data_IF_375336091380
#
_entry.id   IF_375336091380
#
_cell.length_a   1.000
_cell.length_b   1.000
_cell.length_c   1.000
_cell.angle_alpha   90.00
_cell.angle_beta   90.00
_cell.angle_gamma   90.00
#
_symmetry.space_group_name_H-M   'P 1'
#
loop_
_entity.id
_entity.type
_entity.pdbx_description
1 polymer ?
#
# COMPACT_ATOMS: atom_id res chain seq x y z
N UNK A 1 42.81 -6.71 13.89
CA UNK A 1 41.35 -6.32 14.71
C UNK A 1 40.61 -4.87 13.91
N UNK A 2 39.84 -4.48 13.24
CA UNK A 2 39.33 -3.35 12.77
C UNK A 2 37.77 -3.44 12.70
N UNK A 3 36.91 -4.13 13.22
CA UNK A 3 35.31 -4.59 13.73
C UNK A 3 34.49 -2.57 13.53
N UNK A 4 35.06 -2.11 13.12
CA UNK A 4 34.64 -0.45 13.40
C UNK A 4 34.19 -0.07 11.81
N UNK A 5 34.00 -1.11 10.59
CA UNK A 5 32.95 -0.89 9.24
C UNK A 5 31.74 -1.47 8.90
N UNK A 6 31.08 -2.33 10.06
CA UNK A 6 30.27 -3.19 10.06
C UNK A 6 28.85 -2.72 10.26
N UNK A 7 28.75 -1.23 10.83
CA UNK A 7 27.57 -0.29 11.47
C UNK A 7 27.18 0.57 10.37
N UNK A 8 27.09 0.53 9.04
CA UNK A 8 26.26 1.63 8.36
C UNK A 8 25.31 0.54 7.61
N UNK A 9 24.61 -0.28 7.52
CA UNK A 9 23.91 -1.16 6.82
C UNK A 9 22.85 -1.96 7.74
N UNK A 10 22.37 -1.12 8.68
CA UNK A 10 21.20 -1.42 9.38
C UNK A 10 20.10 -0.27 8.98
N UNK A 11 19.96 -0.30 8.16
CA UNK A 11 19.03 0.26 6.86
C UNK A 11 18.00 0.59 8.60
N UNK A 12 17.61 2.00 8.75
CA UNK A 12 16.44 1.72 9.51
C UNK A 12 15.12 1.13 8.86
N UNK A 13 14.73 0.30 9.82
CA UNK A 13 14.05 -0.98 9.54
C UNK A 13 12.68 -0.17 9.50
N UNK A 14 12.50 1.27 8.46
CA UNK A 14 11.03 1.73 8.40
C UNK A 14 9.73 0.71 7.70
N UNK A 15 8.66 1.38 8.37
CA UNK A 15 7.95 -0.03 8.28
C UNK A 15 7.39 -0.09 6.61
N UNK A 16 7.88 0.71 6.07
CA UNK A 16 7.29 1.23 4.31
C UNK A 16 8.66 0.35 4.51
N UNK A 17 9.88 0.53 4.54
CA UNK A 17 10.76 -0.84 3.55
C UNK A 17 10.44 -2.66 3.99
N UNK A 18 10.21 -2.50 5.41
CA UNK A 18 9.80 -3.85 5.67
C UNK A 18 8.51 -4.02 5.12
N UNK A 19 7.42 -3.13 4.52
CA UNK A 19 6.45 -4.17 4.06
C UNK A 19 6.93 -3.69 2.72
N UNK A 20 7.36 -3.02 1.78
CA UNK A 20 8.55 -3.54 0.96
C UNK A 20 8.96 -4.96 -0.02
N UNK A 21 9.60 -5.15 1.38
CA UNK A 21 10.63 -6.69 1.86
C UNK A 21 9.29 -7.58 1.75
N UNK A 22 8.34 -7.69 2.42
CA UNK A 22 7.19 -8.55 2.24
C UNK A 22 6.79 -8.49 1.14
N UNK A 23 6.04 -7.50 0.59
CA UNK A 23 5.39 -7.26 -0.69
C UNK A 23 6.27 -7.97 -1.74
N UNK A 24 7.28 -7.70 -1.84
CA UNK A 24 8.87 -8.48 -2.69
C UNK A 24 8.50 -10.25 -2.48
N UNK A 25 8.16 -10.35 -1.56
CA UNK A 25 8.03 -11.64 -1.35
C UNK A 25 6.74 -12.43 -1.31
N UNK A 26 6.04 -11.94 -2.03
CA UNK A 26 4.21 -12.46 -1.91
C UNK A 26 3.99 -12.54 -0.67
N UNK A 27 4.12 -12.15 0.62
CA UNK A 27 3.74 -11.90 1.81
C UNK A 27 3.07 -10.81 1.65
N UNK A 28 1.51 -10.46 1.20
CA UNK A 28 0.90 -9.36 1.13
C UNK A 28 0.10 -9.07 2.12
N UNK A 29 -0.39 -9.50 3.47
CA UNK A 29 -0.75 -9.67 4.78
C UNK A 29 0.20 -8.64 5.45
N UNK A 30 1.72 -9.64 5.53
CA UNK A 30 2.66 -8.73 6.36
C UNK A 30 3.36 -7.28 5.78
N UNK A 31 3.07 -7.33 4.25
CA UNK A 31 3.28 -5.98 3.75
C UNK A 31 2.06 -5.10 4.47
N UNK A 32 0.74 -5.49 4.30
CA UNK A 32 -0.38 -4.27 4.43
C UNK A 32 0.50 -3.95 6.11
N UNK A 33 -0.08 -5.16 6.91
CA UNK A 33 0.40 -5.03 8.42
C UNK A 33 1.66 -3.76 8.26
N UNK A 34 3.05 -4.43 8.20
CA UNK A 34 3.54 -3.08 7.51
C UNK A 34 3.60 -1.70 7.14
N UNK A 35 3.11 -1.55 6.13
CA UNK A 35 2.52 -0.03 5.69
C UNK A 35 1.52 0.24 6.90
N UNK A 36 0.93 0.17 7.39
CA UNK A 36 -0.27 0.65 7.71
C UNK A 36 0.40 0.91 9.50
N UNK A 37 1.90 0.43 9.85
CA UNK A 37 2.28 1.47 10.97
C UNK A 37 2.98 2.14 10.88
N UNK A 38 3.40 2.77 9.49
CA UNK A 38 3.75 3.83 8.53
C UNK A 38 2.84 4.73 8.81
N UNK A 39 1.59 4.63 8.99
CA UNK A 39 0.80 5.70 8.55
C UNK A 39 0.42 6.36 9.33
N UNK A 40 0.67 8.06 8.90
CA UNK A 40 0.17 9.17 9.70
C UNK A 40 -1.42 9.53 8.94
N UNK A 41 -1.15 10.75 9.87
CA UNK A 41 -2.65 11.36 9.66
C UNK A 41 -1.90 12.90 9.28
N UNK A 42 -2.11 13.36 8.16
CA UNK A 42 -2.61 12.72 6.94
C UNK A 42 -1.83 11.79 6.27
N UNK A 43 -2.39 10.79 5.39
CA UNK A 43 -1.18 8.92 5.01
C UNK A 43 -0.30 9.87 3.86
N UNK A 44 0.68 9.51 3.80
CA UNK A 44 1.76 9.85 2.41
C UNK A 44 0.37 9.36 1.13
N UNK A 45 0.93 9.81 0.10
CA UNK A 45 0.34 9.26 -1.27
C UNK A 45 0.88 7.93 -1.42
N UNK A 46 2.38 7.91 -1.36
CA UNK A 46 3.31 6.68 -1.32
C UNK A 46 2.68 5.13 -0.71
N UNK A 47 2.10 5.94 0.50
CA UNK A 47 1.84 4.53 1.62
C UNK A 47 0.16 4.57 0.76
N UNK A 48 -0.70 5.59 0.73
CA UNK A 48 -1.77 5.15 0.19
C UNK A 48 -1.79 3.90 -1.22
N UNK A 49 -0.66 4.62 -1.92
CA UNK A 49 -0.78 3.65 -2.97
C UNK A 49 -0.36 2.23 -3.12
N UNK A 50 0.88 2.18 -2.18
CA UNK A 50 1.23 0.56 -1.73
C UNK A 50 0.58 -0.09 -0.89
N UNK A 51 -0.39 0.51 -0.05
CA UNK A 51 -2.14 -0.16 0.72
C UNK A 51 -2.70 -0.87 -0.36
N UNK A 52 -3.22 0.30 -1.33
CA UNK A 52 -4.02 0.10 -2.51
C UNK A 52 -3.81 -0.58 -3.02
N UNK A 53 -2.40 -1.47 -3.98
CA UNK A 53 -2.28 -2.16 -4.26
C UNK A 53 -2.29 -3.58 -3.66
N UNK A 54 -2.01 -3.73 -2.52
CA UNK A 54 -1.96 -4.64 -1.63
C UNK A 54 -3.15 -5.15 -1.49
N UNK A 55 -4.33 -4.94 -1.25
CA UNK A 55 -5.79 -5.03 -1.18
C UNK A 55 -6.00 -5.24 -2.59
N UNK A 56 -5.78 -4.74 -3.54
CA UNK A 56 -6.11 -5.40 -5.29
C UNK A 56 -5.85 -6.70 -5.26
N UNK A 57 -4.42 -6.89 -5.00
CA UNK A 57 -3.93 -8.04 -5.06
C UNK A 57 -4.71 -9.34 -4.11
N UNK A 58 -5.46 -9.06 -2.90
CA UNK A 58 -5.99 -9.64 -2.00
C UNK A 58 -7.55 -9.77 -2.58
N UNK A 59 -7.60 -9.11 -3.92
CA UNK A 59 -9.15 -9.24 -4.41
C UNK A 59 -9.69 -8.53 -3.45
N UNK A 60 -9.77 -8.10 -2.44
CA UNK A 60 -10.19 -6.76 -1.40
C UNK A 60 -10.82 -5.25 -2.05
N UNK A 61 -11.09 -5.22 -2.99
CA UNK A 61 -11.85 -4.26 -4.09
C UNK A 61 -12.07 -3.13 -3.19
N UNK A 62 -13.20 -3.19 -2.26
CA UNK A 62 -13.37 -1.94 -1.45
C UNK A 62 -11.94 -1.11 -0.25
N UNK A 63 -11.28 -2.22 0.29
CA UNK A 63 -10.13 -0.98 0.99
C UNK A 63 -8.95 -0.69 -0.10
N UNK A 64 -8.93 -1.65 -1.39
CA UNK A 64 -8.51 -0.72 -2.33
C UNK A 64 -8.86 0.39 -2.87
N UNK A 65 -10.49 0.64 -3.13
CA UNK A 65 -10.86 2.02 -3.08
C UNK A 65 -11.05 2.79 -1.85
N UNK A 66 -10.92 2.38 -1.15
CA UNK A 66 -10.60 3.55 0.03
C UNK A 66 -9.00 3.76 0.05
N UNK A 67 -8.01 3.46 0.46
CA UNK A 67 -6.70 3.39 0.40
C UNK A 67 -6.39 4.79 -1.19
N UNK A 68 -6.96 3.97 -2.45
CA UNK A 68 -6.85 4.97 -3.59
C UNK A 68 -7.55 6.48 -3.39
N UNK A 69 -8.77 6.45 -2.38
CA UNK A 69 -9.51 7.64 -2.68
C UNK A 69 -8.45 8.70 -1.17
N UNK A 70 -7.85 8.01 -0.35
CA UNK A 70 -7.17 9.01 0.72
C UNK A 70 -6.34 9.18 -0.13
N UNK A 71 -5.68 9.41 -0.85
CA UNK A 71 -4.70 10.23 -1.69
C UNK A 71 -4.86 11.44 -2.24
N UNK A 72 -6.06 11.90 -1.98
CA UNK A 72 -6.43 13.18 -2.25
C UNK A 72 -6.34 14.01 -1.08
N UNK A 73 -6.16 13.09 0.63
CA UNK A 73 -6.13 13.86 1.78
C UNK A 73 -4.33 13.84 1.67
N UNK A 74 -3.96 13.41 0.69
CA UNK A 74 -1.98 13.37 1.05
C UNK A 74 -1.57 15.04 0.87
N UNK A 75 -1.77 15.46 0.17
CA UNK A 75 -1.22 16.54 -0.38
C UNK A 75 -1.73 16.98 -1.87
N UNK A 76 -1.06 18.13 -2.52
CA UNK A 76 -1.35 18.71 -4.08
C UNK A 76 -0.64 18.22 -5.10
N UNK A 77 -0.23 16.32 -5.20
CA UNK A 77 0.59 15.99 -5.95
C UNK A 77 -0.72 15.23 -7.57
N UNK A 78 -0.59 16.13 -8.68
CA UNK A 78 -1.23 15.59 -9.62
C UNK A 78 -0.90 14.12 -9.65
N UNK A 79 0.14 13.77 -9.86
CA UNK A 79 0.63 12.04 -10.67
C UNK A 79 -0.05 11.26 -9.47
N UNK A 80 -0.14 11.57 -8.34
CA UNK A 80 -0.46 10.63 -7.31
C UNK A 80 -2.02 10.42 -6.79
N UNK A 81 -2.68 11.89 -7.32
CA UNK A 81 -3.79 11.52 -8.00
C UNK A 81 -4.76 11.02 -9.06
N UNK A 82 -3.76 11.27 -10.67
CA UNK A 82 -4.23 10.24 -11.27
C UNK A 82 -3.84 8.86 -10.95
N UNK A 83 -2.87 8.15 -10.93
CA UNK A 83 -2.48 7.05 -10.33
C UNK A 83 -3.75 6.40 -8.85
N UNK A 84 -4.00 7.41 -8.17
CA UNK A 84 -5.18 6.70 -7.42
C UNK A 84 -6.34 6.71 -7.88
N UNK A 85 -6.95 7.99 -8.90
CA UNK A 85 -7.65 7.85 -10.00
C UNK A 85 -8.01 6.10 -10.53
N UNK A 86 -6.99 6.07 -11.04
CA UNK A 86 -6.59 4.86 -12.04
C UNK A 86 -6.63 3.18 -11.56
N UNK A 87 -6.21 3.65 -9.97
CA UNK A 87 -6.61 2.12 -8.92
C UNK A 87 -8.22 2.01 -8.77
N UNK A 88 -8.50 3.49 -8.53
CA UNK A 88 -9.85 3.52 -7.77
C UNK A 88 -11.46 2.97 -9.11
N UNK A 89 -10.80 3.37 -10.47
CA UNK A 89 -11.78 3.06 -11.36
C UNK A 89 -11.82 1.60 -11.39
N UNK A 90 -10.49 0.84 -11.65
CA UNK A 90 -10.42 -0.65 -12.40
C UNK A 90 -10.79 -1.24 -10.68
N UNK A 91 -10.60 -0.92 -9.69
CA UNK A 91 -11.08 -1.88 -8.34
C UNK A 91 -12.85 -1.03 -8.24
N UNK A 92 -13.55 -0.41 -8.80
CA UNK A 92 -14.88 -0.10 -7.97
C UNK A 92 -15.95 -0.45 -9.00
N UNK A 93 -15.16 -0.93 -10.06
CA UNK A 93 -16.03 -1.80 -10.72
C UNK A 93 -16.38 -3.29 -10.33
N UNK A 94 -14.92 -4.05 -10.15
CA UNK A 94 -14.60 -5.16 -9.40
C UNK A 94 -15.66 -5.08 -7.87
N UNK A 95 -15.82 -4.47 -6.81
CA UNK A 95 -16.57 -4.29 -5.72
C UNK A 95 -17.93 -4.34 -5.90
N UNK A 96 -18.50 -3.55 -7.08
CA UNK A 96 -19.69 -3.32 -7.32
C UNK A 96 -20.22 -4.88 -7.93
N UNK A 97 -19.66 -6.02 -8.66
CA UNK A 97 -20.32 -7.11 -8.73
C UNK A 97 -20.10 -7.88 -7.45
N UNK A 98 -21.62 -8.03 -7.41
CA UNK A 98 -22.16 -9.01 -6.71
C UNK A 98 -20.83 -10.41 -6.92
N UNK A 99 -20.88 -10.92 -5.74
CA UNK A 99 -20.18 -12.35 -5.32
C UNK A 99 -21.66 -13.25 -6.16
N UNK A 100 -21.36 -13.94 -7.01
CA UNK A 100 -22.60 -14.57 -7.42
C UNK A 100 -22.24 -16.06 -7.07
N UNK A 101 -23.33 -16.26 -5.66
CA UNK A 101 -23.29 -17.49 -5.12
C UNK A 101 -23.93 -18.67 -6.13
N UNK A 102 -22.76 -18.79 -6.60
CA UNK A 102 -23.47 -20.44 -7.27
C UNK A 102 -23.76 -21.25 -6.47
N UNK A 103 -25.39 -21.57 -6.80
CA UNK A 103 -25.69 -22.57 -6.09
C UNK A 103 -25.40 -24.05 -6.73
#
# INVERSE_FOLDING_TARGET
MNIARAQCAASSLTPETRGDAFRKKGQVEQAIEAYLEGVAAPPSAALCLKLARCYEQMANYAEACRWALSIVDAGDDFTSWQAGWALFQRNAQKARRPAVRSV
#
